data_IF_566578233674
#
_entry.id   IF_566578233674
#
_cell.length_a   1.000
_cell.length_b   1.000
_cell.length_c   1.000
_cell.angle_alpha   90.00
_cell.angle_beta   90.00
_cell.angle_gamma   90.00
#
_symmetry.space_group_name_H-M   'P 1'
#
loop_
_entity.id
_entity.type
_entity.pdbx_description
1 polymer ?
#
# COMPACT_ATOMS: atom_id res chain seq x y z
N UNK A 1 -20.88 -4.06 24.13
CA UNK A 1 -20.87 -4.64 23.25
C UNK A 1 -19.49 -4.72 23.25
N UNK A 2 -18.90 -6.27 22.42
CA UNK A 2 -17.40 -7.35 22.09
C UNK A 2 -17.44 -6.25 19.90
N UNK A 3 -16.38 -5.37 20.22
CA UNK A 3 -15.85 -4.60 19.23
C UNK A 3 -15.74 -6.28 18.42
N UNK A 4 -16.14 -6.16 17.27
CA UNK A 4 -16.28 -7.43 16.06
C UNK A 4 -14.21 -7.04 15.83
N UNK A 5 -13.44 -7.74 16.43
CA UNK A 5 -12.68 -7.83 15.71
C UNK A 5 -12.31 -8.35 14.56
N UNK A 6 -11.84 -7.74 13.20
CA UNK A 6 -11.66 -8.35 12.10
C UNK A 6 -10.08 -8.90 11.96
N UNK A 7 -10.49 -10.53 12.01
CA UNK A 7 -9.02 -10.70 11.48
C UNK A 7 -8.39 -10.10 10.51
N UNK A 8 -6.81 -10.46 10.65
CA UNK A 8 -6.31 -10.09 9.06
C UNK A 8 -6.66 -10.77 8.11
N UNK A 9 -7.45 -10.28 7.17
CA UNK A 9 -7.50 -10.70 5.62
C UNK A 9 -7.05 -11.02 5.24
N UNK A 10 -5.78 -10.40 4.19
CA UNK A 10 -5.07 -10.76 3.36
C UNK A 10 -3.79 -9.64 2.65
N UNK A 11 -2.76 -10.29 2.26
CA UNK A 11 -1.52 -9.69 1.46
C UNK A 11 -1.64 -9.67 0.27
N UNK A 12 -1.26 -8.48 -0.92
CA UNK A 12 -0.83 -9.18 -1.91
C UNK A 12 0.74 -7.92 -2.63
N UNK A 13 1.57 -8.78 -2.86
CA UNK A 13 2.71 -7.88 -3.69
C UNK A 13 2.33 -8.34 -4.68
N UNK A 14 2.05 -7.87 -5.78
CA UNK A 14 2.23 -8.21 -7.02
C UNK A 14 2.98 -7.21 -8.34
N UNK A 15 3.83 -7.57 -9.27
CA UNK A 15 4.40 -7.16 -10.39
C UNK A 15 3.78 -7.20 -11.49
N UNK A 16 3.34 -6.31 -12.00
CA UNK A 16 2.71 -6.67 -13.18
C UNK A 16 3.09 -5.45 -14.70
N UNK A 17 3.58 -6.64 -15.54
CA UNK A 17 3.86 -6.68 -16.82
C UNK A 17 3.46 -5.62 -18.46
N UNK A 18 4.11 -5.59 -19.33
CA UNK A 18 3.41 -5.07 -20.40
C UNK A 18 1.83 -6.05 -20.55
N UNK A 19 0.62 -4.61 -21.20
CA UNK A 19 -0.55 -5.28 -21.29
C UNK A 19 -1.22 -5.32 -19.77
N UNK A 20 -0.97 -5.39 -18.97
CA UNK A 20 -1.43 -5.80 -17.73
C UNK A 20 -1.46 -7.10 -16.90
N UNK A 21 -0.34 -8.03 -17.54
CA UNK A 21 -0.36 -9.32 -17.32
C UNK A 21 0.50 -9.35 -15.82
N UNK A 22 0.43 -9.96 -14.62
CA UNK A 22 0.90 -10.38 -13.71
C UNK A 22 2.13 -11.41 -13.80
N UNK A 23 3.09 -10.67 -13.58
CA UNK A 23 4.34 -11.55 -14.03
C UNK A 23 4.98 -12.03 -12.83
N UNK A 24 4.53 -11.50 -11.51
CA UNK A 24 5.36 -12.32 -10.24
C UNK A 24 3.88 -11.78 -9.06
N UNK A 25 3.64 -12.63 -8.34
CA UNK A 25 2.85 -12.49 -7.35
C UNK A 25 3.21 -13.23 -6.00
N UNK A 26 2.99 -12.47 -4.49
CA UNK A 26 3.13 -13.08 -3.45
C UNK A 26 1.57 -12.20 -2.86
N UNK A 27 0.59 -13.31 -2.23
CA UNK A 27 -0.52 -13.27 -1.98
C UNK A 27 -0.52 -14.22 -0.55
N UNK A 28 -0.96 -13.94 0.35
CA UNK A 28 -1.99 -14.40 1.62
C UNK A 28 -2.25 -14.03 2.44
N UNK A 29 -2.87 -15.14 3.48
CA UNK A 29 -4.55 -14.61 4.43
C UNK A 29 -3.91 -14.98 5.29
N UNK A 30 -2.73 -15.32 5.32
CA UNK A 30 -1.60 -16.29 6.82
C UNK A 30 -1.00 -15.07 7.37
N UNK A 31 -0.76 -14.49 8.49
CA UNK A 31 -0.35 -13.88 9.09
C UNK A 31 0.99 -13.23 9.29
N UNK A 32 1.45 -15.15 9.65
CA UNK A 32 2.96 -15.57 10.13
C UNK A 32 3.58 -15.86 8.62
N UNK A 33 3.13 -16.10 7.26
CA UNK A 33 3.51 -16.24 5.85
C UNK A 33 4.04 -14.50 5.67
N UNK A 34 2.62 -13.60 6.00
CA UNK A 34 3.00 -12.18 5.77
C UNK A 34 4.38 -12.04 6.47
N UNK A 35 4.77 -12.07 7.88
CA UNK A 35 5.74 -11.63 8.60
C UNK A 35 6.65 -12.55 8.49
N UNK A 36 6.51 -13.23 7.64
CA UNK A 36 7.91 -14.65 7.35
C UNK A 36 7.84 -13.78 5.83
N UNK A 37 7.52 -13.21 4.74
CA UNK A 37 7.33 -12.70 3.86
C UNK A 37 8.51 -11.36 4.18
N UNK A 38 7.40 -10.32 5.06
CA UNK A 38 8.68 -8.99 5.43
C UNK A 38 9.91 -9.21 5.87
N UNK A 39 10.22 -10.19 7.23
CA UNK A 39 11.26 -10.55 7.95
C UNK A 39 12.69 -11.16 6.52
N UNK A 40 11.66 -11.66 5.47
CA UNK A 40 12.70 -12.02 4.15
C UNK A 40 13.07 -10.65 3.52
N UNK A 41 12.23 -9.95 2.76
CA UNK A 41 12.20 -8.75 2.37
C UNK A 41 13.65 -7.95 3.08
N UNK A 42 13.19 -7.94 4.47
CA UNK A 42 14.11 -7.58 5.44
C UNK A 42 15.36 -6.99 5.62
N UNK A 43 15.62 -8.99 5.30
CA UNK A 43 17.09 -9.56 5.47
C UNK A 43 18.02 -8.86 3.65
N UNK A 44 17.05 -8.90 2.68
CA UNK A 44 17.18 -8.47 1.98
C UNK A 44 17.92 -7.18 1.43
N UNK A 45 17.53 -6.26 2.73
CA UNK A 45 17.73 -5.00 2.69
C UNK A 45 16.92 -4.06 2.38
N UNK A 46 15.76 -4.17 1.87
CA UNK A 46 14.58 -3.26 1.24
C UNK A 46 13.87 -2.45 2.32
N UNK A 47 14.43 -1.66 1.36
CA UNK A 47 13.39 -0.59 2.45
C UNK A 47 12.57 0.18 1.65
N UNK A 48 11.48 0.47 2.20
CA UNK A 48 9.91 1.42 1.58
C UNK A 48 10.29 2.77 2.71
N UNK A 49 9.55 3.40 1.30
CA UNK A 49 9.51 5.56 2.21
C UNK A 49 8.25 5.54 1.36
N UNK A 50 7.27 6.03 2.53
CA UNK A 50 5.68 6.42 1.78
C UNK A 50 6.44 7.85 1.00
N UNK A 51 5.39 7.93 0.37
CA UNK A 51 5.35 9.22 -0.63
C UNK A 51 4.01 10.17 -0.06
N UNK A 52 2.79 9.30 -0.48
CA UNK A 52 1.50 9.82 0.09
C UNK A 52 0.65 9.04 0.35
N UNK A 53 -0.65 9.08 1.14
CA UNK A 53 -1.49 8.22 1.45
C UNK A 53 -2.65 9.19 1.62
N UNK A 54 -3.37 8.40 1.08
CA UNK A 54 -4.85 8.80 0.85
C UNK A 54 -5.96 7.80 1.85
N UNK A 55 -6.78 8.32 2.46
CA UNK A 55 -8.16 8.04 2.94
C UNK A 55 -9.32 8.20 2.32
N UNK A 56 -9.78 7.16 2.25
CA UNK A 56 -11.12 7.04 1.47
C UNK A 56 -12.35 6.71 2.06
N UNK A 57 -13.41 5.53 1.51
CA UNK A 57 -14.57 6.02 2.70
C UNK A 57 -14.37 4.96 3.85
N UNK A 58 -15.29 5.71 4.84
CA UNK A 58 -15.26 4.95 6.02
C UNK A 58 -16.50 3.86 5.91
N UNK A 59 -16.85 2.85 6.78
CA UNK A 59 -18.33 1.58 6.95
C UNK A 59 -17.56 0.63 5.28
N UNK A 60 -16.15 0.35 5.99
CA UNK A 60 -15.76 -0.92 5.07
C UNK A 60 -16.32 -2.40 6.23
N UNK A 61 -16.45 -3.17 4.93
CA UNK A 61 -16.94 -4.56 5.36
C UNK A 61 -18.38 -4.12 6.72
N UNK A 62 -19.19 -3.67 6.83
CA UNK A 62 -20.43 -3.42 7.72
C UNK A 62 -19.84 -2.91 9.16
N UNK A 63 -18.50 -2.12 8.69
CA UNK A 63 -18.12 -1.20 10.13
C UNK A 63 -18.00 0.12 9.52
N UNK A 64 -18.31 0.67 10.72
CA UNK A 64 -17.73 2.17 10.22
C UNK A 64 -16.26 2.51 10.52
N UNK A 65 -16.26 1.78 11.73
CA UNK A 65 -14.50 2.00 12.63
C UNK A 65 -13.51 1.55 11.36
N UNK A 66 -14.46 0.93 10.38
CA UNK A 66 -12.98 0.56 8.85
C UNK A 66 -12.81 1.98 7.74
N UNK A 67 -11.61 1.94 7.82
CA UNK A 67 -11.37 3.04 6.71
C UNK A 67 -10.51 2.46 5.57
N UNK A 68 -10.82 2.64 4.54
CA UNK A 68 -10.14 2.37 3.03
C UNK A 68 -8.67 3.34 3.26
N UNK A 69 -8.03 3.04 2.49
CA UNK A 69 -6.72 3.66 2.16
C UNK A 69 -6.36 3.50 1.00
N UNK A 70 -5.24 4.25 0.16
CA UNK A 70 -4.43 4.01 -1.37
C UNK A 70 -3.43 5.01 -0.45
N UNK A 71 -2.25 4.28 -1.60
CA UNK A 71 -0.89 4.77 -1.15
C UNK A 71 -0.01 5.10 -1.80
N UNK A 72 1.18 5.57 -2.29
CA UNK A 72 2.50 5.35 -2.99
C UNK A 72 3.55 5.67 -2.18
N UNK A 73 4.48 4.90 -2.28
CA UNK A 73 5.64 4.49 -1.82
C UNK A 73 6.88 4.70 -2.79
N UNK A 74 8.39 4.78 -2.50
CA UNK A 74 9.44 4.27 -3.17
C UNK A 74 9.19 2.56 -2.43
N UNK A 75 10.35 2.33 -2.75
CA UNK A 75 11.02 0.56 -2.71
C UNK A 75 12.11 0.75 -3.10
N UNK A 76 12.85 0.31 -2.59
CA UNK A 76 14.46 0.33 -2.74
C UNK A 76 14.96 -1.52 -2.33
N UNK A 77 15.54 -2.38 -2.73
CA UNK A 77 16.33 -3.40 -2.20
C UNK A 77 17.43 -3.22 -3.50
N UNK A 78 18.76 -4.31 -2.93
CA UNK A 78 19.51 -4.68 -3.77
C UNK A 78 19.34 -6.07 -4.85
N UNK A 79 18.06 -7.00 -4.49
CA UNK A 79 17.73 -7.53 -5.15
C UNK A 79 16.19 -7.58 -5.56
N UNK A 80 15.80 -6.11 -5.67
CA UNK A 80 14.63 -5.80 -6.13
C UNK A 80 15.42 -5.81 -7.82
N UNK A 81 14.47 -6.98 -8.75
CA UNK A 81 14.56 -6.67 -9.85
C UNK A 81 14.23 -5.57 -10.34
N UNK A 82 15.00 -5.16 -11.35
CA UNK A 82 14.56 -4.01 -12.05
C UNK A 82 12.82 -4.16 -12.23
N UNK A 83 12.33 -4.72 -13.02
CA UNK A 83 10.96 -5.02 -13.46
C UNK A 83 10.06 -5.42 -12.15
N UNK A 84 10.98 -5.49 -10.65
CA UNK A 84 10.02 -5.40 -9.27
C UNK A 84 9.76 -4.53 -9.03
N UNK A 85 10.01 -3.44 -9.58
CA UNK A 85 9.99 -1.76 -9.07
C UNK A 85 9.77 -0.55 -10.12
N UNK A 86 9.54 -1.38 -11.31
CA UNK A 86 9.83 -0.55 -12.91
C UNK A 86 11.56 0.34 -12.52
N UNK A 87 12.15 1.07 -13.51
CA UNK A 87 13.42 1.85 -13.14
C UNK A 87 12.99 3.00 -12.11
N UNK A 88 11.82 3.10 -12.33
CA UNK A 88 11.21 4.54 -11.01
C UNK A 88 11.10 3.76 -9.48
N UNK A 89 11.19 2.55 -8.89
CA UNK A 89 11.52 1.81 -7.75
C UNK A 89 9.66 2.51 -6.95
N UNK A 90 8.98 2.59 -7.99
CA UNK A 90 7.81 3.36 -7.74
C UNK A 90 6.81 2.44 -7.18
N UNK A 91 6.31 1.72 -6.24
CA UNK A 91 5.05 1.03 -5.76
C UNK A 91 3.49 1.54 -5.40
N UNK A 92 2.23 1.27 -5.71
CA UNK A 92 1.43 2.15 -5.01
C UNK A 92 0.24 0.96 -4.73
N UNK A 93 -0.39 1.32 -4.01
CA UNK A 93 -1.39 0.42 -3.20
C UNK A 93 -2.44 0.84 -2.82
N UNK A 94 -3.46 0.02 -1.57
CA UNK A 94 -4.84 -0.08 -1.27
C UNK A 94 -4.60 -0.61 0.14
N UNK A 95 -5.10 -0.30 1.08
CA UNK A 95 -5.48 -1.10 2.08
C UNK A 95 -6.76 -0.88 3.14
N UNK A 96 -6.99 -1.43 3.92
CA UNK A 96 -8.14 -1.09 4.86
C UNK A 96 -7.27 -1.24 6.49
N UNK A 97 -7.57 -0.21 7.45
CA UNK A 97 -7.40 -0.15 8.25
C UNK A 97 -8.72 -0.07 9.32
N UNK A 98 -8.42 -0.70 10.85
CA UNK A 98 -9.56 -0.60 11.62
C UNK A 98 -9.45 0.92 13.00
N UNK A 99 -9.77 1.78 13.02
CA UNK A 99 -9.38 3.25 13.94
C UNK A 99 -9.57 2.58 15.44
N UNK A 100 -10.58 1.66 15.93
CA UNK A 100 -10.37 1.73 16.66
C UNK A 100 -9.16 0.46 17.86
N UNK A 101 -8.88 -0.30 16.99
CA UNK A 101 -7.77 -1.41 16.95
C UNK A 101 -6.30 -0.91 16.27
N UNK A 102 -6.49 0.13 15.62
CA UNK A 102 -5.19 0.69 15.16
C UNK A 102 -4.29 -0.16 14.09
N UNK A 103 -4.83 -1.36 14.20
CA UNK A 103 -4.20 -2.36 12.72
C UNK A 103 -4.83 -2.27 11.34
N UNK A 104 -3.84 -2.66 10.32
CA UNK A 104 -4.10 -2.86 9.06
C UNK A 104 -4.46 -4.02 9.05
N UNK A 105 -5.58 -4.58 8.23
CA UNK A 105 -6.01 -5.44 8.51
C UNK A 105 -6.02 -6.20 6.55
N UNK A 106 -5.69 -5.36 5.80
CA UNK A 106 -5.38 -5.82 4.21
C UNK A 106 -4.70 -4.84 3.73
N UNK A 107 -3.70 -5.27 2.96
CA UNK A 107 -2.68 -4.64 2.47
C UNK A 107 -2.79 -5.20 1.17
N UNK A 108 -2.67 -4.23 -0.41
CA UNK A 108 -1.76 -5.00 -1.54
C UNK A 108 -0.92 -3.87 -2.39
N UNK A 109 -0.60 -4.40 -2.67
CA UNK A 109 0.72 -3.59 -3.07
C UNK A 109 0.72 -3.93 -4.87
N UNK A 110 1.09 -2.76 -5.81
CA UNK A 110 1.35 -3.13 -7.25
C UNK A 110 2.37 -2.53 -7.72
N UNK A 111 3.14 -2.83 -8.66
CA UNK A 111 4.31 -2.34 -9.13
C UNK A 111 4.02 -2.29 -10.96
N UNK A 112 4.53 -1.52 -11.66
CA UNK A 112 4.54 -1.53 -12.98
C UNK A 112 5.69 -2.03 -13.29
N UNK A 113 6.17 -2.70 -14.01
CA UNK A 113 7.46 -3.26 -15.00
C UNK A 113 8.02 -1.99 -15.53
N UNK A 114 7.19 -0.92 -16.58
CA UNK A 114 7.47 0.00 -17.46
C UNK A 114 7.60 1.20 -16.29
N UNK A 115 7.27 1.32 -14.97
CA UNK A 115 7.67 3.03 -14.52
C UNK A 115 8.47 3.65 -14.57
N UNK A 116 8.72 4.90 -15.06
CA UNK A 116 9.56 5.50 -15.54
C UNK A 116 9.43 7.03 -15.04
N UNK A 117 8.51 7.06 -14.21
CA UNK A 117 7.84 8.63 -13.57
C UNK A 117 8.60 8.95 -12.50
N UNK A 118 8.62 10.36 -12.28
CA UNK A 118 8.95 10.35 -11.10
C UNK A 118 8.04 10.39 -9.79
N UNK A 119 8.97 10.64 -8.75
CA UNK A 119 8.19 10.26 -7.38
C UNK A 119 7.24 11.52 -7.52
N UNK A 120 7.62 12.73 -7.79
CA UNK A 120 6.24 14.23 -8.18
C UNK A 120 4.99 13.71 -8.72
N UNK A 121 5.47 13.02 -9.75
CA UNK A 121 4.60 12.45 -11.07
C UNK A 121 3.51 11.50 -10.53
N UNK A 122 3.85 10.07 -9.67
CA UNK A 122 3.32 9.35 -9.06
C UNK A 122 2.48 9.57 -7.52
N UNK A 123 3.06 10.80 -6.90
CA UNK A 123 1.98 11.16 -5.65
C UNK A 123 0.69 11.85 -6.55
N UNK A 124 1.04 12.25 -7.94
CA UNK A 124 -0.33 13.09 -8.26
C UNK A 124 -1.57 11.84 -8.74
N UNK A 125 -1.15 10.16 -8.41
CA UNK A 125 -2.03 9.50 -8.77
C UNK A 125 -3.56 9.18 -7.68
N UNK A 126 -3.00 10.04 -6.58
CA UNK A 126 -4.13 10.07 -5.50
C UNK A 126 -4.31 11.79 -5.40
N UNK A 127 -6.05 11.45 -5.38
CA UNK A 127 -6.52 12.97 -5.14
C UNK A 127 -5.59 14.25 -4.20
N UNK A 128 -5.47 15.36 -5.10
CA UNK A 128 -4.98 16.42 -5.14
C UNK A 128 -5.59 16.77 -3.68
N UNK A 129 -4.32 17.57 -3.12
CA UNK A 129 -4.66 18.12 -2.19
C UNK A 129 -5.48 19.11 -1.88
N UNK A 130 -6.06 18.62 -0.27
CA UNK A 130 -7.11 20.35 -0.71
C UNK A 130 -6.69 21.66 -0.58
N UNK A 131 -7.24 22.97 -0.71
CA UNK A 131 -6.91 24.25 -0.64
C UNK A 131 -6.58 24.53 0.77
N UNK A 132 -4.83 25.20 0.61
CA UNK A 132 -4.76 25.50 2.06
C UNK A 132 -3.78 24.24 3.08
N UNK A 133 -3.26 23.30 2.33
CA UNK A 133 -3.27 22.03 3.09
C UNK A 133 -1.27 22.59 3.36
N UNK A 134 -1.57 22.38 4.42
CA UNK A 134 -0.09 22.69 5.33
C UNK A 134 -0.06 21.12 6.21
N UNK A 135 0.52 20.11 6.23
CA UNK A 135 0.58 19.06 6.75
C UNK A 135 1.14 18.92 7.89
N UNK A 136 0.66 18.78 9.43
CA UNK A 136 1.16 18.98 10.89
C UNK A 136 0.81 17.44 11.52
N UNK A 137 -0.39 16.68 11.09
CA UNK A 137 -1.20 15.72 11.17
C UNK A 137 -1.99 15.22 10.29
N UNK A 138 -2.40 13.84 10.51
CA UNK A 138 -3.01 13.83 8.95
C UNK A 138 -4.80 14.08 8.91
N UNK A 139 -4.45 14.62 7.36
CA UNK A 139 -5.89 15.42 7.01
C UNK A 139 -6.49 14.21 6.08
N UNK A 140 -7.96 13.99 6.24
CA UNK A 140 -8.75 13.25 4.88
C UNK A 140 -9.50 14.17 3.94
N UNK A 141 -9.10 13.97 2.89
CA UNK A 141 -9.52 14.99 2.05
C UNK A 141 -10.56 14.47 0.82
N UNK A 142 -10.94 13.58 1.22
CA UNK A 142 -11.84 13.40 0.28
C UNK A 142 -13.95 13.15 1.07
N UNK A 143 -14.75 13.22 0.30
CA UNK A 143 -16.05 13.82 0.52
C UNK A 143 -16.91 12.41 -0.81
#
# INVERSE_FOLDING_TARGET
>A
SSVGYRPWSWYSSTQTGEGGKVTRDFTTSDQSELLGYFARRHRQGETMRLLKVSITQTGLLDSESNVGFVYVITRKAPDLDPDLGGPAGIAYGKGSLNCENLRIFTWSMNMKTQEDRTEREAVAWLCEEPPGWRPGEAVVACT
#
